data_IF_377190912435
#
_entry.id   IF_377190912435
#
_cell.length_a   1.000
_cell.length_b   1.000
_cell.length_c   1.000
_cell.angle_alpha   90.00
_cell.angle_beta   90.00
_cell.angle_gamma   90.00
#
_symmetry.space_group_name_H-M   'P 1'
#
loop_
_entity.id
_entity.type
_entity.pdbx_description
1 polymer ?
#
# COMPACT_ATOMS: atom_id res chain seq x y z
N UNK A 1 -4.52 -24.12 25.67
CA UNK A 1 -4.13 -22.74 26.20
C UNK A 1 -3.92 -22.15 24.01
N UNK A 2 -4.62 -20.69 23.93
CA UNK A 2 -4.50 -19.98 23.03
C UNK A 2 -3.33 -18.92 23.19
N UNK A 3 -1.97 -19.09 22.19
CA UNK A 3 -1.29 -18.32 22.46
C UNK A 3 -1.26 -16.94 21.55
N UNK A 4 -0.83 -16.05 22.35
CA UNK A 4 -1.18 -14.87 21.61
C UNK A 4 0.38 -14.11 21.59
N UNK A 5 0.39 -13.87 20.28
CA UNK A 5 1.43 -13.69 19.11
C UNK A 5 1.26 -11.92 19.11
N UNK A 6 2.87 -11.64 19.84
CA UNK A 6 2.65 -9.98 19.11
C UNK A 6 3.64 -9.94 18.10
N UNK A 7 3.68 -8.67 17.61
CA UNK A 7 4.21 -8.20 16.52
C UNK A 7 5.52 -8.61 16.37
N UNK A 8 6.17 -8.16 17.71
CA UNK A 8 7.61 -8.12 17.31
C UNK A 8 8.21 -9.88 17.55
N UNK A 9 7.51 -10.94 17.59
CA UNK A 9 7.77 -12.42 18.10
C UNK A 9 8.15 -12.72 16.57
N UNK A 10 9.25 -13.59 16.90
CA UNK A 10 9.46 -14.36 15.66
C UNK A 10 8.17 -14.85 14.70
N UNK A 11 7.76 -15.84 15.09
CA UNK A 11 6.57 -16.31 14.85
C UNK A 11 5.85 -15.32 13.67
N UNK A 12 5.35 -14.19 14.57
CA UNK A 12 4.45 -12.98 13.61
C UNK A 12 5.15 -12.53 12.30
N UNK A 13 6.55 -12.58 12.93
CA UNK A 13 7.59 -11.57 11.57
C UNK A 13 7.82 -12.96 10.33
N UNK A 14 7.61 -14.60 10.84
CA UNK A 14 7.75 -15.25 9.99
C UNK A 14 6.32 -15.50 8.87
N UNK A 15 5.47 -14.79 9.96
CA UNK A 15 4.00 -15.45 9.17
C UNK A 15 3.95 -14.15 8.15
N UNK A 16 4.51 -12.69 8.21
CA UNK A 16 3.99 -11.58 7.74
C UNK A 16 5.52 -11.76 6.30
N UNK A 17 6.86 -12.30 6.50
CA UNK A 17 7.86 -12.66 5.65
C UNK A 17 7.27 -13.65 4.51
N UNK A 18 6.45 -15.28 5.19
CA UNK A 18 6.01 -15.77 4.46
C UNK A 18 4.30 -15.14 3.02
N UNK A 19 3.89 -14.37 3.75
CA UNK A 19 2.37 -13.53 2.89
C UNK A 19 3.58 -12.58 1.72
N UNK A 20 4.39 -11.85 2.34
CA UNK A 20 5.54 -10.91 1.44
C UNK A 20 5.85 -11.99 0.30
N UNK A 21 6.64 -13.11 0.64
CA UNK A 21 7.02 -13.74 0.15
C UNK A 21 6.13 -14.46 -1.41
N UNK A 22 5.15 -14.79 -0.50
CA UNK A 22 4.03 -15.48 -1.63
C UNK A 22 3.29 -14.65 -2.81
N UNK A 23 3.03 -13.36 -2.25
CA UNK A 23 2.65 -12.34 -2.97
C UNK A 23 3.18 -12.14 -4.11
N UNK A 24 4.98 -11.70 -3.69
CA UNK A 24 6.04 -11.78 -5.06
C UNK A 24 6.13 -12.55 -5.88
N UNK A 25 5.93 -13.86 -5.70
CA UNK A 25 5.66 -14.88 -5.94
C UNK A 25 4.95 -14.97 -7.10
N UNK A 26 3.37 -14.35 -6.67
CA UNK A 26 2.03 -14.62 -7.49
C UNK A 26 2.41 -13.83 -8.60
N UNK A 27 3.26 -12.37 -8.57
CA UNK A 27 3.18 -11.07 -9.55
C UNK A 27 4.63 -11.62 -10.63
N UNK A 28 5.18 -12.64 -10.24
CA UNK A 28 6.81 -12.72 -11.30
C UNK A 28 7.33 -11.92 -11.35
N UNK A 29 7.81 -11.04 -10.22
CA UNK A 29 9.09 -10.31 -10.18
C UNK A 29 9.29 -9.83 -8.57
N UNK A 30 10.16 -10.44 -7.99
CA UNK A 30 10.26 -10.49 -6.62
C UNK A 30 11.73 -9.43 -6.54
N UNK A 31 12.40 -9.46 -7.63
CA UNK A 31 13.61 -8.50 -6.83
C UNK A 31 13.65 -6.93 -7.46
N UNK A 32 12.57 -6.08 -8.27
CA UNK A 32 12.19 -4.62 -8.03
C UNK A 32 11.33 -4.36 -6.75
N UNK A 33 10.49 -5.48 -6.70
CA UNK A 33 9.17 -5.07 -6.10
C UNK A 33 9.05 -5.58 -4.53
N UNK A 34 8.09 -4.91 -3.88
CA UNK A 34 8.19 -5.47 -2.22
C UNK A 34 6.44 -5.06 -2.09
N UNK A 35 6.71 -5.85 -0.86
CA UNK A 35 4.68 -6.01 -0.64
C UNK A 35 4.71 -5.56 0.96
N UNK A 36 3.67 -4.48 1.28
CA UNK A 36 4.04 -3.99 2.57
C UNK A 36 2.88 -4.26 2.95
N UNK A 37 2.33 -5.44 3.98
CA UNK A 37 0.79 -5.34 4.89
C UNK A 37 0.38 -4.31 5.66
N UNK A 38 -0.56 -3.93 5.07
CA UNK A 38 -0.85 -2.84 5.86
C UNK A 38 -1.96 -2.27 5.87
N UNK A 39 -3.04 -1.93 7.29
CA UNK A 39 -4.22 -1.60 7.95
C UNK A 39 -4.93 -0.95 7.18
N UNK A 40 -6.21 -1.52 6.94
CA UNK A 40 -7.41 -0.77 6.47
C UNK A 40 -7.74 -0.83 4.76
N UNK A 41 -8.61 -0.27 4.37
CA UNK A 41 -9.78 -0.44 3.11
C UNK A 41 -8.63 0.22 2.52
N UNK A 42 -8.77 -0.46 0.68
CA UNK A 42 -8.72 -0.27 -0.32
C UNK A 42 -8.17 1.37 -0.12
N UNK A 43 -9.29 2.24 -0.22
CA UNK A 43 -8.60 4.01 -0.33
C UNK A 43 -7.69 4.39 0.74
N UNK A 44 -7.40 3.43 1.81
CA UNK A 44 -6.45 3.65 2.60
C UNK A 44 -5.16 3.07 1.82
N UNK A 45 -5.41 1.98 1.55
CA UNK A 45 -3.68 1.56 0.78
C UNK A 45 -3.86 2.27 -0.20
N UNK A 46 -4.47 3.60 -1.57
CA UNK A 46 -4.32 4.47 -2.49
C UNK A 46 -3.75 5.48 -1.74
N UNK A 47 -4.47 5.85 -0.72
CA UNK A 47 -4.03 7.39 0.01
C UNK A 47 -2.34 7.25 0.75
N UNK A 48 -2.05 5.97 1.30
CA UNK A 48 -0.65 5.58 1.71
C UNK A 48 0.48 5.30 0.87
N UNK A 49 0.07 4.75 -0.50
CA UNK A 49 0.75 4.82 -1.71
C UNK A 49 0.93 5.92 -2.23
N UNK A 50 0.09 6.37 -2.97
CA UNK A 50 -0.20 8.57 -3.47
C UNK A 50 0.72 9.33 -2.40
N UNK A 51 0.71 9.42 -0.99
CA UNK A 51 1.69 10.27 -0.01
C UNK A 51 2.93 9.77 0.24
N UNK A 52 2.96 8.69 -0.48
CA UNK A 52 4.53 7.83 -0.45
C UNK A 52 5.29 8.40 -1.44
N UNK A 53 4.68 8.04 -2.61
CA UNK A 53 5.14 8.17 -3.80
C UNK A 53 5.27 9.47 -4.81
N UNK A 54 4.05 10.23 -4.66
CA UNK A 54 4.40 11.63 -5.44
C UNK A 54 4.41 12.80 -3.97
N UNK A 55 5.16 13.31 -4.25
CA UNK A 55 5.53 14.63 -3.75
C UNK A 55 4.52 16.16 -4.18
N UNK A 56 4.77 17.28 -3.89
CA UNK A 56 3.90 18.46 -4.34
C UNK A 56 4.65 18.79 -5.19
N UNK A 57 5.73 18.69 -5.60
CA UNK A 57 6.20 19.38 -6.88
C UNK A 57 5.74 18.31 -8.29
N UNK A 58 5.49 17.51 -8.45
CA UNK A 58 5.31 16.21 -9.01
C UNK A 58 3.80 16.39 -9.93
N UNK A 59 3.36 16.41 -11.14
CA UNK A 59 2.21 16.29 -11.92
C UNK A 59 2.03 15.57 -12.24
N UNK A 60 1.34 14.64 -11.82
CA UNK A 60 0.73 12.94 -11.93
C UNK A 60 -0.25 12.75 -13.00
N UNK A 61 -0.67 12.48 -14.29
CA UNK A 61 -1.20 11.71 -15.07
C UNK A 61 -1.85 10.73 -14.46
N UNK A 62 -3.26 11.20 -14.04
CA UNK A 62 -4.61 10.78 -13.60
C UNK A 62 -5.27 9.78 -14.59
N UNK A 63 -5.29 8.91 -15.22
CA UNK A 63 -6.61 8.03 -16.19
C UNK A 63 -7.43 7.52 -15.46
N UNK A 64 -8.95 8.14 -16.03
CA UNK A 64 -9.74 7.96 -15.47
C UNK A 64 -10.50 7.15 -16.23
N UNK A 65 -10.86 5.64 -15.82
CA UNK A 65 -12.09 4.59 -16.50
C UNK A 65 -13.25 4.40 -15.62
N UNK A 66 -13.03 5.16 -14.11
CA UNK A 66 -14.25 4.45 -13.49
C UNK A 66 -13.98 5.37 -11.41
N UNK A 67 -14.61 4.57 -11.13
CA UNK A 67 -14.74 5.08 -9.23
C UNK A 67 -13.41 5.47 -8.94
N UNK A 68 -11.96 4.37 -9.22
CA UNK A 68 -10.98 4.29 -8.29
C UNK A 68 -10.37 5.33 -9.06
N UNK A 69 -10.22 5.73 -10.68
CA UNK A 69 -9.39 6.93 -10.90
C UNK A 69 -10.34 7.90 -10.01
N UNK A 70 -11.65 8.91 -10.35
CA UNK A 70 -12.08 9.72 -9.71
C UNK A 70 -11.63 9.69 -7.89
N UNK A 71 -11.59 8.53 -7.40
CA UNK A 71 -10.73 8.83 -5.82
C UNK A 71 -9.79 8.78 -6.09
N UNK A 72 -8.67 8.37 -6.87
CA UNK A 72 -7.15 8.63 -7.06
C UNK A 72 -7.13 10.47 -6.95
N UNK A 73 -7.44 11.07 -8.51
CA UNK A 73 -7.53 12.31 -8.63
C UNK A 73 -8.37 12.81 -7.74
N UNK A 74 -8.90 12.75 -6.67
CA UNK A 74 -9.86 13.19 -5.52
C UNK A 74 -8.88 13.43 -3.78
N UNK A 75 -7.96 12.15 -3.81
CA UNK A 75 -6.91 12.19 -3.19
C UNK A 75 -5.94 13.00 -3.65
N UNK A 76 -5.30 13.23 -4.64
CA UNK A 76 -4.39 13.90 -5.02
C UNK A 76 -4.72 15.42 -4.82
N UNK A 77 -5.93 15.88 -5.40
CA UNK A 77 -6.13 17.01 -5.01
C UNK A 77 -6.73 17.62 -3.93
N UNK A 78 -7.17 16.60 -2.59
CA UNK A 78 -6.89 17.11 -1.24
C UNK A 78 -5.63 16.98 -0.12
N UNK A 79 -4.59 16.45 -1.04
CA UNK A 79 -3.54 16.50 -0.28
C UNK A 79 -2.60 17.73 -0.73
N UNK A 80 -2.74 18.82 -1.72
CA UNK A 80 -2.45 19.49 -2.01
C UNK A 80 -2.57 20.85 -1.43
N UNK A 81 -3.85 20.66 -0.46
CA UNK A 81 -4.15 21.68 0.59
C UNK A 81 -4.20 21.35 1.63
N UNK A 82 -3.74 20.11 2.35
CA UNK A 82 -2.89 19.99 4.05
C UNK A 82 -1.86 19.93 4.32
N UNK A 83 -0.96 20.55 3.27
CA UNK A 83 0.23 20.01 4.12
C UNK A 83 0.64 21.67 3.60
#
# INVERSE_FOLDING_TARGET
>A
MQLDLASRDCEFKDVTTRMRWLMLNLLGNAEDYSVVPIQGGRSFAMEAALSSFVSQADKPLVCISGIYGERILKILRSGASKR
#
